data_IF_773017155797
#
_entry.id   IF_773017155797
#
_cell.length_a   1.000
_cell.length_b   1.000
_cell.length_c   1.000
_cell.angle_alpha   90.00
_cell.angle_beta   90.00
_cell.angle_gamma   90.00
#
_symmetry.space_group_name_H-M   'P 1'
#
loop_
_entity.id
_entity.type
_entity.pdbx_description
1 polymer ?
#
# COMPACT_ATOMS: atom_id res chain seq x y z
N UNK A 1 -16.14 -13.62 -15.62
CA UNK A 1 -15.05 -12.84 -14.60
C UNK A 1 -16.13 -12.91 -13.57
N UNK A 2 -15.70 -13.12 -12.35
CA UNK A 2 -16.57 -13.69 -10.99
C UNK A 2 -16.40 -12.08 -10.48
N UNK A 3 -17.43 -11.77 -9.93
CA UNK A 3 -17.56 -10.49 -8.94
C UNK A 3 -17.94 -10.93 -7.27
N UNK A 4 -18.60 -10.16 -6.55
CA UNK A 4 -18.91 -10.17 -5.28
C UNK A 4 -20.82 -11.14 -5.59
N UNK A 5 -21.39 -11.02 -6.49
CA UNK A 5 -22.38 -11.72 -6.68
C UNK A 5 -22.50 -13.54 -6.63
N UNK A 6 -20.97 -13.79 -7.05
CA UNK A 6 -20.57 -15.61 -7.12
C UNK A 6 -19.88 -15.67 -5.91
N UNK A 7 -19.80 -14.92 -4.59
CA UNK A 7 -19.49 -15.42 -3.45
C UNK A 7 -21.05 -16.51 -3.01
N UNK A 8 -20.80 -16.88 -2.13
CA UNK A 8 -21.97 -18.37 -1.22
C UNK A 8 -22.75 -17.52 -1.14
N UNK A 9 -24.15 -17.80 -0.72
CA UNK A 9 -25.10 -16.52 -0.07
C UNK A 9 -24.85 -17.00 0.77
N UNK A 10 -25.21 -15.53 1.98
CA UNK A 10 -24.99 -14.50 3.13
C UNK A 10 -23.42 -14.59 3.45
N UNK A 11 -22.40 -14.74 2.56
CA UNK A 11 -21.07 -14.34 2.66
C UNK A 11 -21.11 -12.44 2.48
N UNK A 12 -21.69 -11.94 2.37
CA UNK A 12 -21.81 -10.70 2.87
C UNK A 12 -22.81 -9.76 3.68
N UNK A 13 -23.36 -10.83 4.35
CA UNK A 13 -23.50 -10.48 5.93
C UNK A 13 -23.00 -10.07 6.74
N UNK A 14 -23.22 -8.84 7.43
CA UNK A 14 -22.36 -8.27 8.64
C UNK A 14 -20.99 -7.20 8.15
N UNK A 15 -20.71 -7.38 6.57
CA UNK A 15 -19.63 -7.17 6.33
C UNK A 15 -18.75 -8.22 6.47
N UNK A 16 -19.26 -9.21 6.23
CA UNK A 16 -17.86 -10.37 6.90
C UNK A 16 -16.50 -10.86 5.52
N UNK A 17 -17.17 -10.68 4.44
CA UNK A 17 -16.21 -10.60 3.12
C UNK A 17 -15.18 -9.54 3.08
N UNK A 18 -15.86 -7.79 2.52
CA UNK A 18 -15.51 -7.22 2.96
C UNK A 18 -14.23 -6.63 4.29
N UNK A 19 -14.84 -6.41 5.11
CA UNK A 19 -14.66 -5.81 6.65
C UNK A 19 -13.98 -6.74 7.46
N UNK A 20 -14.09 -7.80 7.45
CA UNK A 20 -12.57 -8.97 8.13
C UNK A 20 -12.06 -9.77 7.00
N UNK A 21 -12.48 -10.66 6.28
CA UNK A 21 -11.78 -11.97 5.61
C UNK A 21 -10.99 -10.88 4.84
N UNK A 22 -11.20 -9.84 3.72
CA UNK A 22 -10.19 -9.44 3.13
C UNK A 22 -9.44 -8.63 3.68
N UNK A 23 -9.59 -8.22 4.98
CA UNK A 23 -8.71 -7.62 5.47
C UNK A 23 -7.65 -8.02 6.14
N UNK A 24 -8.62 -8.97 6.69
CA UNK A 24 -7.52 -10.36 7.66
C UNK A 24 -6.34 -11.07 6.27
N UNK A 25 -7.34 -11.35 4.96
CA UNK A 25 -6.00 -11.66 4.26
C UNK A 25 -5.13 -10.69 3.63
N UNK A 26 -5.08 -9.26 3.50
CA UNK A 26 -4.65 -8.24 3.31
C UNK A 26 -3.21 -8.11 4.63
N UNK A 27 -3.69 -8.40 5.61
CA UNK A 27 -2.17 -8.66 7.01
C UNK A 27 -2.21 -9.67 6.38
N UNK A 28 -2.44 -10.40 6.47
CA UNK A 28 -1.57 -11.80 6.10
C UNK A 28 -0.60 -11.08 5.05
N UNK A 29 -0.84 -11.09 3.98
CA UNK A 29 -0.29 -10.96 2.38
C UNK A 29 0.84 -9.40 2.68
N UNK A 30 0.45 -8.49 3.87
CA UNK A 30 1.33 -7.45 4.47
C UNK A 30 2.38 -7.92 5.06
N UNK A 31 2.18 -9.21 6.34
CA UNK A 31 3.91 -10.13 6.95
C UNK A 31 4.55 -10.97 5.96
N UNK A 32 4.10 -11.73 4.87
CA UNK A 32 4.70 -11.83 3.13
C UNK A 32 5.92 -11.58 3.43
N UNK A 33 6.81 -12.39 2.93
CA UNK A 33 8.60 -12.23 2.30
C UNK A 33 8.18 -11.98 0.29
N UNK A 34 6.65 -12.17 -0.01
CA UNK A 34 6.62 -12.06 -1.23
C UNK A 34 5.56 -11.10 -1.09
N UNK A 35 5.39 -9.88 -1.77
CA UNK A 35 4.10 -8.89 -2.09
C UNK A 35 3.25 -9.27 -3.46
N UNK A 36 3.93 -9.75 -4.12
CA UNK A 36 3.56 -9.71 -5.75
C UNK A 36 2.85 -11.18 -5.86
N UNK A 37 2.29 -11.36 -4.74
CA UNK A 37 1.48 -12.82 -5.06
C UNK A 37 2.29 -14.41 -4.96
N UNK A 38 1.77 -15.29 -4.45
CA UNK A 38 2.59 -16.48 -3.86
C UNK A 38 1.83 -17.27 -5.27
N UNK A 39 2.50 -18.64 -5.42
CA UNK A 39 1.95 -19.67 -6.39
C UNK A 39 0.90 -20.28 -5.23
N UNK A 40 -0.30 -20.43 -5.99
CA UNK A 40 -2.06 -20.46 -5.71
C UNK A 40 -1.88 -21.77 -4.40
N UNK A 41 -0.83 -22.64 -3.91
CA UNK A 41 -1.40 -23.87 -2.96
C UNK A 41 -1.64 -22.63 -1.91
N UNK A 42 -0.72 -22.10 -1.27
CA UNK A 42 -0.83 -21.55 0.06
C UNK A 42 -2.14 -20.09 0.14
N UNK A 43 -2.48 -19.98 -0.82
CA UNK A 43 -3.37 -18.62 -0.94
C UNK A 43 -4.78 -19.48 -1.02
N UNK A 44 -4.81 -20.25 -1.39
CA UNK A 44 -5.89 -21.00 -1.71
C UNK A 44 -6.06 -21.55 0.00
N UNK A 45 -5.29 -22.42 0.52
CA UNK A 45 -5.15 -22.95 1.92
C UNK A 45 -5.56 -21.87 2.89
N UNK A 46 -4.76 -20.69 2.73
CA UNK A 46 -5.18 -19.29 3.45
C UNK A 46 -6.56 -18.94 3.60
N UNK A 47 -6.79 -19.18 2.55
CA UNK A 47 -8.23 -18.03 2.06
C UNK A 47 -9.11 -19.35 2.53
N UNK A 48 -8.86 -20.93 2.23
CA UNK A 48 -9.91 -21.66 3.27
C UNK A 48 -9.92 -21.22 4.73
N UNK A 49 -9.01 -21.19 5.27
CA UNK A 49 -8.48 -21.42 6.39
C UNK A 49 -9.62 -19.91 7.29
N UNK A 50 -9.05 -18.80 6.89
CA UNK A 50 -9.57 -17.76 6.67
C UNK A 50 -11.32 -17.74 6.24
N UNK A 51 -11.70 -18.21 5.50
CA UNK A 51 -12.93 -19.18 5.12
C UNK A 51 -13.75 -19.79 6.26
N UNK A 52 -13.09 -20.58 6.85
CA UNK A 52 -13.83 -21.61 8.14
C UNK A 52 -13.99 -20.66 9.40
N UNK A 53 -12.86 -19.71 9.88
CA UNK A 53 -12.65 -19.56 10.94
C UNK A 53 -13.75 -18.13 11.06
N UNK A 54 -14.15 -17.55 10.20
CA UNK A 54 -15.02 -16.40 9.83
C UNK A 54 -16.33 -16.92 9.58
N UNK A 55 -16.38 -17.67 8.75
CA UNK A 55 -17.66 -18.48 8.62
C UNK A 55 -18.65 -19.42 9.60
N UNK A 56 -17.56 -19.83 10.44
CA UNK A 56 -17.98 -21.31 11.67
C UNK A 56 -18.43 -21.98 10.89
N UNK A 57 -18.36 -22.54 9.73
CA UNK A 57 -18.90 -24.05 8.95
C UNK A 57 -20.34 -23.04 8.54
N UNK A 58 -20.99 -22.18 9.24
CA UNK A 58 -22.59 -21.52 8.73
C UNK A 58 -22.53 -21.26 7.01
N UNK A 59 -21.56 -21.20 6.43
CA UNK A 59 -21.80 -20.91 5.09
C UNK A 59 -20.41 -21.63 4.50
N UNK A 60 -21.01 -23.01 3.84
CA UNK A 60 -20.20 -24.16 3.96
C UNK A 60 -19.15 -23.47 2.07
N UNK A 61 -18.36 -23.55 2.31
CA UNK A 61 -17.57 -23.48 1.14
C UNK A 61 -16.04 -23.95 0.81
N UNK A 62 -15.98 -24.67 -0.06
CA UNK A 62 -14.37 -24.64 -0.35
C UNK A 62 -13.76 -24.03 -1.47
N UNK A 63 -12.56 -23.26 -0.94
CA UNK A 63 -11.61 -22.80 -1.68
C UNK A 63 -11.21 -23.36 -2.99
N UNK A 64 -10.82 -22.90 -3.52
CA UNK A 64 -10.32 -23.50 -4.94
C UNK A 64 -9.62 -22.67 -5.84
N UNK A 65 -8.52 -22.94 -6.30
CA UNK A 65 -7.99 -22.03 -6.97
C UNK A 65 -8.56 -22.09 -8.69
N UNK A 66 -8.53 -20.51 -8.95
CA UNK A 66 -9.24 -19.89 -10.30
C UNK A 66 -10.68 -20.38 -10.00
N UNK A 67 -11.26 -20.32 -9.02
CA UNK A 67 -12.97 -19.79 -8.62
C UNK A 67 -13.11 -18.52 -8.05
N UNK A 68 -14.48 -18.75 -7.65
CA UNK A 68 -15.15 -17.51 -6.90
C UNK A 68 -14.37 -16.72 -6.25
N UNK A 69 -13.86 -17.25 -5.05
CA UNK A 69 -13.92 -16.98 -3.39
C UNK A 69 -12.30 -16.56 -3.63
N UNK A 70 -11.66 -17.33 -4.48
CA UNK A 70 -9.93 -16.88 -4.84
C UNK A 70 -9.78 -16.04 -5.75
N UNK A 71 -10.44 -15.77 -6.96
CA UNK A 71 -10.38 -14.90 -7.86
C UNK A 71 -10.63 -13.92 -7.16
N UNK A 72 -11.83 -13.33 -6.48
CA UNK A 72 -12.22 -11.40 -6.13
C UNK A 72 -11.33 -12.00 -4.78
N UNK A 73 -11.05 -12.73 -3.93
CA UNK A 73 -9.90 -12.24 -2.88
C UNK A 73 -8.55 -12.05 -3.55
N UNK A 74 -8.04 -12.44 -4.87
CA UNK A 74 -6.41 -12.07 -5.59
C UNK A 74 -7.30 -10.97 -6.49
N UNK A 75 -8.46 -10.55 -6.68
CA UNK A 75 -8.39 -9.06 -7.16
C UNK A 75 -8.34 -8.21 -6.04
N UNK A 76 -8.95 -8.01 -4.78
CA UNK A 76 -8.82 -7.58 -3.61
C UNK A 76 -7.76 -6.95 -3.26
N UNK A 77 -7.01 -8.24 -3.35
CA UNK A 77 -5.13 -8.15 -2.99
C UNK A 77 -4.61 -7.03 -3.95
N UNK A 78 -4.86 -7.34 -5.41
CA UNK A 78 -4.29 -6.36 -6.57
C UNK A 78 -4.95 -5.13 -6.25
N UNK A 79 -6.03 -4.75 -5.91
CA UNK A 79 -6.33 -3.44 -5.52
C UNK A 79 -5.88 -2.80 -4.60
N UNK A 80 -5.32 -3.49 -3.06
CA UNK A 80 -4.76 -2.89 -1.98
C UNK A 80 -3.64 -2.82 -2.18
N UNK A 81 -2.74 -3.72 -2.96
CA UNK A 81 -1.09 -3.14 -3.50
C UNK A 81 -2.02 -2.37 -4.61
N UNK A 82 -2.40 -1.86 -5.48
CA UNK A 82 -2.80 -0.14 -6.19
C UNK A 82 -3.19 1.08 -5.35
N UNK A 83 -4.15 0.35 -4.41
CA UNK A 83 -4.07 1.40 -3.01
C UNK A 83 -2.51 2.06 -2.81
N UNK A 84 -1.55 1.34 -2.40
CA UNK A 84 -0.39 1.95 -2.20
C UNK A 84 0.31 3.08 -3.00
N UNK A 85 0.29 2.87 -4.33
CA UNK A 85 0.37 3.75 -5.48
C UNK A 85 -0.47 5.12 -6.03
N UNK A 86 -1.58 4.55 -5.44
CA UNK A 86 -2.88 5.75 -5.39
C UNK A 86 -2.64 7.00 -4.32
N UNK A 87 -2.03 6.03 -3.18
CA UNK A 87 -1.97 7.16 -1.80
C UNK A 87 -0.93 7.95 -1.86
N UNK A 88 0.54 7.02 -2.51
CA UNK A 88 1.65 8.15 -2.56
C UNK A 88 1.70 8.86 -3.74
N UNK A 89 0.58 9.13 -4.61
CA UNK A 89 0.75 10.01 -5.58
C UNK A 89 -0.41 11.45 -5.19
N UNK A 90 -1.00 11.29 -3.75
CA UNK A 90 -2.18 11.88 -2.67
C UNK A 90 -0.77 12.43 -1.93
N UNK A 91 0.12 11.92 -1.47
CA UNK A 91 0.87 12.24 -0.38
C UNK A 91 1.74 13.87 -0.98
N UNK A 92 2.49 12.86 -2.20
CA UNK A 92 3.21 13.69 -2.68
C UNK A 92 2.87 15.10 -3.73
N UNK A 93 1.70 14.52 -4.24
CA UNK A 93 0.53 15.84 -4.53
C UNK A 93 0.67 17.00 -3.73
N UNK A 94 0.08 16.57 -2.43
CA UNK A 94 0.12 17.69 -1.10
C UNK A 94 1.13 17.76 -0.94
N UNK A 95 2.80 17.58 -0.51
CA UNK A 95 3.51 18.00 -0.81
C UNK A 95 3.99 19.40 -1.54
N UNK A 96 3.81 19.00 -2.76
CA UNK A 96 4.26 19.84 -3.97
C UNK A 96 2.97 21.44 -3.76
N UNK A 97 1.47 20.90 -3.32
CA UNK A 97 0.71 22.07 -3.46
C UNK A 97 0.84 22.96 -2.08
N UNK A 98 1.81 22.32 -1.08
CA UNK A 98 1.69 22.97 0.63
C UNK A 98 3.00 24.24 0.01
N UNK A 99 3.67 24.23 -1.25
CA UNK A 99 4.45 24.94 -1.34
C UNK A 99 4.40 25.36 -2.90
N UNK A 100 4.31 26.52 -2.76
CA UNK A 100 4.11 27.88 -4.32
C UNK A 100 5.37 27.26 -5.18
N UNK A 101 6.60 26.88 -4.30
CA UNK A 101 7.69 26.77 -5.28
C UNK A 101 8.15 25.44 -5.93
N UNK A 102 6.87 24.22 -5.94
CA UNK A 102 6.87 23.60 -6.81
C UNK A 102 5.68 23.53 -7.64
N UNK A 103 4.74 24.74 -7.65
CA UNK A 103 4.35 24.68 -9.08
C UNK A 103 4.39 24.50 -10.36
N UNK A 104 5.77 24.44 -10.92
CA UNK A 104 6.16 24.37 -11.99
C UNK A 104 6.58 22.66 -12.52
N UNK A 105 6.41 22.16 -13.53
CA UNK A 105 7.04 20.65 -13.55
C UNK A 105 8.58 20.73 -13.34
N UNK A 106 9.44 21.95 -13.75
CA UNK A 106 10.48 21.92 -13.70
C UNK A 106 11.27 21.58 -12.07
N UNK A 107 10.09 22.16 -11.07
CA UNK A 107 10.44 22.36 -9.92
C UNK A 107 10.42 20.84 -9.26
N UNK A 108 9.34 20.37 -9.43
CA UNK A 108 9.01 19.09 -9.33
C UNK A 108 9.58 18.04 -9.53
N UNK A 109 10.18 18.24 -10.82
CA UNK A 109 11.12 17.43 -11.34
C UNK A 109 12.84 17.29 -10.02
N UNK A 110 13.17 18.40 -9.94
CA UNK A 110 13.94 18.82 -9.08
C UNK A 110 13.73 18.30 -7.58
N UNK A 111 12.53 18.30 -7.35
CA UNK A 111 12.19 17.84 -6.26
C UNK A 111 12.62 16.16 -6.18
N UNK A 112 12.18 15.44 -7.24
CA UNK A 112 12.04 14.26 -6.87
C UNK A 112 13.38 13.79 -7.40
N UNK A 113 14.34 14.86 -7.99
CA UNK A 113 15.62 14.20 -8.23
C UNK A 113 16.38 14.17 -6.46
N UNK A 114 16.25 15.38 -6.20
CA UNK A 114 16.15 15.28 -4.72
C UNK A 114 15.91 14.09 -3.71
N UNK A 115 14.56 13.97 -4.02
CA UNK A 115 14.60 12.74 -3.18
C UNK A 115 14.75 11.26 -3.31
N UNK A 116 14.88 10.80 -4.96
CA UNK A 116 15.49 9.95 -5.42
C UNK A 116 17.47 10.19 -5.45
N UNK A 117 17.67 10.56 -5.00
CA UNK A 117 19.07 11.10 -4.44
C UNK A 117 19.16 9.70 -3.47
N UNK A 118 20.51 9.06 -3.40
CA UNK A 118 20.21 7.85 -2.49
C UNK A 118 18.98 7.18 -2.10
N UNK A 119 18.02 7.52 -2.64
CA UNK A 119 16.51 6.90 -1.57
C UNK A 119 16.51 7.72 -0.45
N UNK A 120 16.89 9.29 -0.77
CA UNK A 120 16.77 10.04 0.47
C UNK A 120 15.24 10.21 1.20
N UNK A 121 14.44 9.39 0.32
CA UNK A 121 12.74 9.36 0.80
C UNK A 121 12.76 8.60 1.51
N UNK A 122 13.84 7.52 1.42
CA UNK A 122 13.22 6.36 3.10
C UNK A 122 13.82 7.09 4.19
N UNK A 123 14.71 8.56 4.44
CA UNK A 123 14.84 8.71 5.72
C UNK A 123 14.30 9.53 6.52
N UNK A 124 13.93 9.42 7.92
CA UNK A 124 14.05 10.72 8.61
C UNK A 124 14.37 12.21 8.63
N UNK A 125 15.96 11.99 8.50
CA UNK A 125 16.70 13.08 8.29
C UNK A 125 18.00 12.76 7.57
N UNK A 126 17.78 13.58 6.57
CA UNK A 126 18.79 13.96 5.57
C UNK A 126 19.75 14.91 5.40
N UNK A 127 19.86 15.62 7.04
CA UNK A 127 20.91 16.92 6.68
C UNK A 127 22.42 17.04 7.21
N UNK A 128 22.64 15.66 6.73
CA UNK A 128 23.88 15.58 7.18
C UNK A 128 24.79 15.54 6.00
N UNK A 129 26.70 15.51 5.94
CA UNK A 129 27.32 15.78 5.10
C UNK A 129 27.38 14.18 3.97
N UNK A 130 27.63 13.16 4.73
CA UNK A 130 27.25 11.76 3.89
C UNK A 130 26.32 10.74 4.42
N UNK A 131 26.05 9.87 3.46
CA UNK A 131 25.13 8.84 3.76
C UNK A 131 25.49 8.09 5.15
N UNK A 132 26.22 8.49 5.85
CA UNK A 132 26.32 7.72 7.09
C UNK A 132 25.52 8.54 8.24
N UNK A 133 25.02 9.96 8.20
CA UNK A 133 24.75 10.90 9.16
C UNK A 133 23.28 10.78 8.74
N UNK A 134 23.22 10.31 7.84
CA UNK A 134 21.03 10.21 7.96
C UNK A 134 20.98 8.74 8.73
N UNK A 135 19.88 9.34 9.27
CA UNK A 135 18.83 8.60 10.59
C UNK A 135 17.59 8.36 10.45
N UNK A 136 16.97 7.51 10.64
CA UNK A 136 15.69 6.84 10.41
C UNK A 136 15.27 6.41 9.42
N UNK A 137 16.32 5.74 9.20
CA UNK A 137 15.84 4.66 7.51
C UNK A 137 14.58 3.82 8.05
N UNK A 138 13.29 4.50 6.84
CA UNK A 138 12.50 3.58 7.01
C UNK A 138 10.92 4.81 7.85
N UNK A 139 11.85 5.62 8.30
CA UNK A 139 11.15 6.97 8.88
C UNK A 139 10.58 7.80 7.97
N UNK A 140 11.08 8.02 7.00
CA UNK A 140 10.47 9.06 6.51
C UNK A 140 9.09 9.38 6.49
N UNK A 141 8.84 11.09 6.55
CA UNK A 141 7.10 11.09 6.57
C UNK A 141 6.35 10.63 5.11
N UNK A 142 7.09 10.55 4.30
CA UNK A 142 5.81 9.47 3.05
C UNK A 142 6.19 7.99 3.54
N UNK A 143 6.84 7.18 3.70
CA UNK A 143 6.80 5.79 4.33
C UNK A 143 6.16 5.82 5.27
N UNK A 144 5.73 6.24 6.24
CA UNK A 144 5.28 6.51 7.70
C UNK A 144 3.66 6.62 7.49
N UNK A 145 3.36 7.76 6.53
CA UNK A 145 1.79 7.86 5.80
C UNK A 145 1.42 7.09 5.17
N UNK A 146 2.59 6.69 4.31
CA UNK A 146 2.09 5.03 3.88
C UNK A 146 1.56 4.05 4.56
N UNK A 147 2.47 4.00 5.55
CA UNK A 147 2.26 2.44 6.52
C UNK A 147 1.22 2.79 7.48
N UNK A 148 0.89 4.29 7.78
CA UNK A 148 -0.08 4.30 8.90
C UNK A 148 -1.47 4.28 7.69
N UNK A 149 -1.58 4.56 6.53
CA UNK A 149 -2.78 4.23 5.36
C UNK A 149 -2.99 2.89 5.29
N UNK A 150 -2.23 1.79 5.07
CA UNK A 150 -2.35 0.48 5.56
C UNK A 150 -2.28 -0.14 6.84
N UNK A 151 -2.53 0.57 7.83
CA UNK A 151 -2.56 0.13 9.47
C UNK A 151 -4.35 0.75 9.58
N UNK A 152 -4.43 1.65 9.29
CA UNK A 152 -5.34 1.95 9.18
C UNK A 152 -6.58 1.13 8.33
N UNK A 153 -6.17 0.65 7.15
CA UNK A 153 -7.32 -0.26 6.37
C UNK A 153 -7.18 -1.31 6.54
N UNK A 154 -5.89 -2.27 7.66
CA UNK A 154 -6.63 -3.34 8.30
C UNK A 154 -6.63 -3.65 9.59
N UNK A 155 -7.48 -2.25 10.34
CA UNK A 155 -8.09 -1.77 11.32
C UNK A 155 -8.79 -3.00 12.06
N UNK A 156 -10.11 -3.53 10.94
CA UNK A 156 -10.79 -4.36 11.39
C UNK A 156 -10.77 -5.99 10.84
N UNK A 157 -9.26 -6.36 10.44
CA UNK A 157 -8.32 -7.44 10.45
C UNK A 157 -8.42 -8.60 11.62
N UNK A 158 -9.05 -9.75 11.82
CA UNK A 158 -8.51 -10.77 12.77
C UNK A 158 -7.11 -11.09 12.94
N UNK A 159 -6.70 -11.45 13.87
CA UNK A 159 -5.14 -12.14 14.48
C UNK A 159 -5.57 -13.48 14.61
N UNK A 160 -5.39 -13.99 13.07
CA UNK A 160 -5.22 -16.06 13.26
C UNK A 160 -4.24 -16.05 13.04
N UNK A 161 -3.35 -16.95 13.65
CA UNK A 161 -2.37 -17.74 13.65
C UNK A 161 -2.81 -19.10 12.67
N UNK A 162 -2.24 -17.79 11.88
CA UNK A 162 -1.79 -18.74 9.98
C UNK A 162 -0.74 -19.01 10.54
N UNK A 163 -0.40 -20.35 10.72
CA UNK A 163 1.02 -21.48 10.87
C UNK A 163 1.35 -21.69 9.14
N UNK A 164 1.94 -20.83 8.65
CA UNK A 164 2.01 -21.21 6.96
C UNK A 164 3.58 -21.96 7.30
N UNK A 165 3.86 -22.39 8.03
CA UNK A 165 5.27 -22.76 8.07
C UNK A 165 6.69 -22.28 7.66
N UNK A 166 6.30 -20.77 7.87
CA UNK A 166 6.87 -19.47 7.60
C UNK A 166 7.54 -18.99 9.11
N UNK A 167 9.01 -19.61 9.51
CA UNK A 167 9.69 -19.09 10.44
C UNK A 167 8.98 -17.49 11.22
N UNK A 168 8.17 -17.54 12.25
CA UNK A 168 7.72 -16.54 12.27
C UNK A 168 8.15 -15.44 13.32
N UNK A 169 9.70 -14.99 12.58
CA UNK A 169 10.60 -14.21 13.12
C UNK A 169 9.82 -12.86 13.34
N UNK A 170 9.21 -12.41 14.02
CA UNK A 170 8.06 -11.49 14.42
C UNK A 170 7.01 -11.17 13.33
N UNK A 171 5.61 -11.14 13.61
CA UNK A 171 4.71 -10.93 12.92
C UNK A 171 4.80 -9.82 12.15
N UNK A 172 5.56 -8.87 11.42
CA UNK A 172 5.61 -7.24 11.39
C UNK A 172 5.11 -7.36 10.03
N UNK A 173 4.71 -6.48 9.37
CA UNK A 173 4.12 -5.97 8.17
C UNK A 173 5.34 -5.89 7.45
N UNK A 174 6.53 -6.48 6.70
CA UNK A 174 7.08 -6.37 5.63
C UNK A 174 6.91 -6.36 4.53
N UNK A 175 6.00 -6.60 3.79
CA UNK A 175 6.00 -6.64 2.59
C UNK A 175 5.20 -5.46 2.32
N UNK A 176 4.30 -4.91 3.49
CA UNK A 176 3.40 -3.59 3.51
C UNK A 176 4.57 -2.40 3.33
N UNK A 177 5.18 -2.22 4.35
CA UNK A 177 6.52 -0.97 4.66
C UNK A 177 7.25 -1.13 3.57
N UNK A 178 7.58 -2.49 2.49
CA UNK A 178 8.20 -2.43 1.08
C UNK A 178 7.42 -2.13 0.28
N UNK A 179 6.37 -2.17 0.14
CA UNK A 179 5.54 -1.67 -0.74
C UNK A 179 5.31 -0.57 -0.67
N UNK A 180 5.33 0.44 0.40
CA UNK A 180 5.20 1.63 0.81
C UNK A 180 6.26 2.18 0.22
N UNK A 181 7.52 2.01 0.60
CA UNK A 181 8.74 2.18 0.12
C UNK A 181 8.72 2.34 -1.80
N UNK A 182 8.69 1.56 -2.46
CA UNK A 182 8.69 1.10 -3.68
C UNK A 182 7.24 2.17 -4.12
N UNK A 183 5.78 2.03 -3.66
CA UNK A 183 5.08 3.31 -4.06
C UNK A 183 5.57 4.83 -4.05
N UNK A 184 6.28 5.02 -3.17
CA UNK A 184 6.56 6.50 -2.85
C UNK A 184 7.90 6.65 -4.11
N UNK A 185 8.88 6.06 -4.46
CA UNK A 185 10.02 5.33 -5.29
C UNK A 185 9.26 5.92 -6.63
N UNK A 186 8.31 5.32 -6.91
CA UNK A 186 7.67 5.16 -7.96
C UNK A 186 6.97 6.47 -8.71
N UNK A 187 6.68 6.92 -7.54
CA UNK A 187 5.76 8.29 -7.77
C UNK A 187 6.72 8.89 -8.39
N UNK A 188 7.89 9.53 -7.30
CA UNK A 188 8.84 10.39 -7.78
C UNK A 188 9.49 10.27 -8.63
N UNK A 189 9.80 9.05 -9.27
CA UNK A 189 10.24 8.25 -10.70
C UNK A 189 9.27 9.07 -11.63
N UNK A 190 8.03 8.82 -11.75
CA UNK A 190 7.00 9.16 -12.35
C UNK A 190 7.14 10.89 -12.35
N UNK A 191 7.00 11.73 -11.21
CA UNK A 191 7.14 13.10 -11.16
C UNK A 191 8.73 13.22 -11.85
N UNK A 192 9.93 13.10 -11.97
CA UNK A 192 11.20 13.12 -12.30
C UNK A 192 10.64 12.85 -13.74
N UNK A 193 10.49 12.12 -14.31
CA UNK A 193 10.44 11.54 -15.81
C UNK A 193 9.00 12.59 -16.66
N UNK A 194 8.46 13.34 -15.80
CA UNK A 194 6.94 14.32 -16.24
C UNK A 194 6.33 12.99 -17.08
N UNK A 195 6.10 12.04 -16.11
CA UNK A 195 5.45 10.85 -16.68
C UNK A 195 4.11 11.07 -15.45
N UNK A 196 4.17 11.80 -14.59
CA UNK A 196 2.99 12.15 -13.85
C UNK A 196 2.75 13.72 -13.75
N UNK A 197 1.29 13.96 -13.71
CA UNK A 197 0.91 15.47 -13.81
C UNK A 197 -0.58 15.72 -13.11
N UNK A 198 -0.71 17.03 -12.57
CA UNK A 198 -1.85 16.93 -11.75
C UNK A 198 -3.17 17.74 -12.51
N UNK A 199 -4.16 17.49 -13.35
CA UNK A 199 -5.41 18.49 -13.76
C UNK A 199 -6.20 18.58 -12.23
N UNK A 200 -6.78 20.23 -12.65
CA UNK A 200 -7.74 20.55 -11.85
C UNK A 200 -8.77 20.29 -12.51
N UNK A 201 -10.26 19.73 -11.97
CA UNK A 201 -10.88 19.40 -12.58
C UNK A 201 -12.02 20.40 -12.71
N UNK A 202 -12.48 21.01 -13.56
CA UNK A 202 -13.23 22.57 -13.06
C UNK A 202 -15.09 22.01 -12.79
N UNK A 203 -15.40 22.88 -11.72
CA UNK A 203 -16.62 22.61 -11.56
C UNK A 203 -17.84 22.16 -12.67
N UNK A 204 -18.15 20.85 -12.90
CA UNK A 204 -19.40 20.61 -13.39
C UNK A 204 -20.68 20.53 -12.87
N UNK A 205 -21.53 22.14 -13.29
CA UNK A 205 -22.89 22.25 -12.77
C UNK A 205 -23.68 23.28 -13.23
N UNK A 206 -24.61 23.57 -13.60
CA UNK A 206 -25.00 25.44 -13.82
C UNK A 206 -25.95 25.26 -12.94
N UNK A 207 -25.21 25.06 -11.34
CA UNK A 207 -26.09 25.27 -9.78
C UNK A 207 -25.01 26.24 -9.16
N UNK A 208 -24.88 27.45 -9.28
CA UNK A 208 -24.50 28.28 -8.30
C UNK A 208 -24.49 27.98 -6.85
N UNK A 209 -23.84 26.71 -6.15
CA UNK A 209 -23.22 27.22 -4.80
C UNK A 209 -21.93 27.06 -4.93
N UNK A 210 -21.48 28.37 -4.46
CA UNK A 210 -19.65 27.96 -3.95
C UNK A 210 -19.88 27.51 -2.94
N UNK A 211 -19.75 25.96 -2.98
CA UNK A 211 -18.73 25.36 -2.14
C UNK A 211 -17.60 25.70 -1.94
N UNK A 212 -17.27 26.34 -0.59
CA UNK A 212 -15.75 26.50 -0.35
C UNK A 212 -15.02 24.82 -0.37
N UNK A 213 -15.23 24.01 -1.52
CA UNK A 213 -14.99 22.86 -1.39
C UNK A 213 -13.61 22.69 -2.29
N UNK A 214 -12.25 22.32 -1.48
CA UNK A 214 -11.01 21.66 -2.19
C UNK A 214 -11.67 21.52 -3.82
N UNK A 215 -10.05 22.19 -4.50
CA UNK A 215 -10.38 21.94 -6.31
C UNK A 215 -10.22 20.73 -6.29
N UNK A 216 -11.07 19.61 -7.16
CA UNK A 216 -11.35 18.71 -7.17
C UNK A 216 -10.00 18.50 -8.34
N UNK A 217 -9.38 17.16 -8.25
CA UNK A 217 -7.71 17.12 -9.39
C UNK A 217 -7.69 15.51 -9.28
N UNK A 218 -7.42 15.47 -10.61
CA UNK A 218 -6.73 13.95 -10.85
C UNK A 218 -5.46 13.79 -11.48
N UNK A 219 -4.82 12.98 -11.33
CA UNK A 219 -3.40 12.68 -11.47
C UNK A 219 -3.51 11.77 -12.94
N UNK A 220 -2.71 12.04 -14.15
CA UNK A 220 -2.71 11.37 -14.78
C UNK A 220 -1.17 11.00 -15.32
N UNK A 221 -1.37 9.64 -15.30
CA UNK A 221 0.47 8.87 -15.66
C UNK A 221 0.14 8.47 -17.40
N UNK A 222 1.61 8.53 -17.09
CA UNK A 222 2.11 8.48 -18.94
C UNK A 222 2.96 7.15 -18.92
N UNK A 223 3.44 6.16 -19.76
CA UNK A 223 3.93 5.74 -19.92
C UNK A 223 3.43 4.23 -19.41
N UNK A 224 4.60 2.79 -19.20
CA UNK A 224 3.82 1.77 -18.90
C UNK A 224 4.27 1.47 -17.90
N UNK A 225 4.71 2.40 -16.86
CA UNK A 225 5.26 2.09 -15.15
C UNK A 225 4.15 2.10 -14.48
N UNK A 226 3.57 1.09 -14.66
CA UNK A 226 2.31 0.26 -13.51
C UNK A 226 3.40 -0.04 -12.72
N UNK A 227 1.78 0.21 -11.43
CA UNK A 227 2.88 -0.37 -10.33
C UNK A 227 2.45 -1.85 -10.00
N UNK A 228 2.64 -2.77 -10.82
CA UNK A 228 2.86 -4.49 -11.06
C UNK A 228 4.35 -4.92 -10.86
N UNK A 229 4.42 -6.33 -10.60
CA UNK A 229 5.77 -7.12 -10.33
C UNK A 229 6.84 -6.86 -11.37
N UNK A 230 6.53 -6.96 -12.58
CA UNK A 230 7.34 -6.77 -14.13
C UNK A 230 8.05 -6.02 -13.61
N UNK A 231 7.59 -4.45 -13.32
CA UNK A 231 8.70 -3.54 -12.82
C UNK A 231 9.12 -2.89 -12.19
N UNK A 232 8.45 -3.17 -10.57
CA UNK A 232 8.90 -2.98 -9.47
C UNK A 232 9.34 -4.15 -8.29
N UNK A 233 9.16 -5.57 -8.75
CA UNK A 233 8.99 -6.60 -8.47
C UNK A 233 10.80 -6.52 -7.57
N UNK A 234 11.51 -6.31 -8.84
CA UNK A 234 12.89 -6.46 -8.03
C UNK A 234 13.60 -5.50 -6.64
N UNK A 235 13.10 -4.02 -7.03
CA UNK A 235 13.06 -3.21 -5.74
C UNK A 235 12.36 -3.46 -4.43
N UNK A 236 11.10 -3.97 -5.02
CA UNK A 236 10.38 -4.62 -3.42
C UNK A 236 11.12 -5.54 -2.83
N UNK A 237 11.77 -6.44 -3.61
CA UNK A 237 12.68 -7.49 -3.14
C UNK A 237 13.68 -7.45 -2.18
N UNK A 238 14.36 -6.38 -2.69
CA UNK A 238 16.24 -5.47 -2.64
C UNK A 238 15.54 -4.58 -1.23
N UNK A 239 14.32 -4.06 -1.42
CA UNK A 239 13.64 -3.02 0.38
C UNK A 239 13.59 -4.27 1.57
N UNK A 240 12.84 -5.29 0.99
CA UNK A 240 11.83 -6.58 2.15
C UNK A 240 13.57 -6.80 2.52
N UNK A 241 14.67 -7.23 1.47
CA UNK A 241 16.15 -8.17 2.55
C UNK A 241 16.83 -6.94 3.39
N UNK A 242 16.59 -5.37 3.07
CA UNK A 242 16.87 -4.06 4.05
C UNK A 242 16.11 -4.73 5.34
N UNK A 243 14.63 -4.40 5.25
CA UNK A 243 13.56 -4.55 5.81
C UNK A 243 13.83 -5.78 7.21
N UNK A 244 14.19 -6.82 6.48
CA UNK A 244 14.19 -8.01 7.41
C UNK A 244 15.62 -7.85 8.21
N UNK A 245 16.16 -6.98 8.41
CA UNK A 245 17.51 -6.64 9.16
C UNK A 245 17.05 -5.22 9.87
N UNK A 246 15.98 -4.54 10.20
CA UNK A 246 15.36 -3.86 11.54
C UNK A 246 15.26 -4.58 12.57
N UNK A 247 15.98 -4.23 13.75
CA UNK A 247 15.67 -4.37 14.88
C UNK A 247 14.24 -4.45 15.30
N UNK A 248 13.88 -5.22 16.45
CA UNK A 248 12.05 -5.33 16.54
C UNK A 248 12.06 -3.64 17.33
N UNK A 249 12.70 -3.19 18.40
CA UNK A 249 12.97 -1.95 18.54
C UNK A 249 12.49 -0.74 17.48
N UNK A 250 13.61 -1.03 16.42
CA UNK A 250 13.23 -0.13 15.75
C UNK A 250 11.60 -0.05 14.65
N UNK A 251 11.05 -1.24 14.55
CA UNK A 251 10.08 -2.03 14.14
C UNK A 251 8.74 -1.09 15.12
N UNK A 252 9.04 -1.16 16.56
CA UNK A 252 7.91 -1.07 17.31
C UNK A 252 7.72 0.97 17.19
N UNK A 253 9.24 1.33 17.14
CA UNK A 253 8.91 2.95 16.96
C UNK A 253 8.64 3.10 15.26
N UNK A 254 8.65 2.18 14.14
CA UNK A 254 7.81 2.92 13.26
C UNK A 254 6.57 2.08 12.90
N UNK A 255 5.86 1.45 14.47
CA UNK A 255 4.62 1.34 13.92
C UNK A 255 3.83 2.25 14.81
N UNK A 256 4.93 2.92 15.86
CA UNK A 256 3.61 3.84 17.31
C UNK A 256 3.87 5.15 16.63
N UNK A 257 4.93 5.26 15.44
CA UNK A 257 5.02 6.64 14.66
C UNK A 257 4.20 6.96 13.87
N UNK A 258 3.79 5.63 13.06
CA UNK A 258 2.69 5.71 11.97
C UNK A 258 1.06 5.63 12.73
N UNK A 259 1.51 4.82 13.74
CA UNK A 259 -0.38 5.19 14.66
C UNK A 259 -0.87 6.55 15.21
N UNK A 260 0.40 7.15 15.24
CA UNK A 260 0.01 8.83 15.35
C UNK A 260 -0.44 9.52 14.60
N UNK A 261 -0.19 9.16 12.63
CA UNK A 261 -0.80 10.16 11.60
C UNK A 261 -1.96 9.45 11.79
N UNK A 262 -2.64 8.52 11.97
CA UNK A 262 -4.41 8.49 11.55
C UNK A 262 -4.93 9.06 12.57
N UNK A 263 -4.67 10.31 12.79
CA UNK A 263 -5.88 10.95 14.28
C UNK A 263 -6.47 11.44 13.53
#
# INVERSE_FOLDING_TARGET
KYNNSHLSRGAMIDNKWCGILILTYAKWNGMLNVCWGTKSSSEVEVLQLLWNVIYKDKIPATVQSDKSIHTIATQRIAEWRGGFASASIMIIHSLINSNEAFNSPERQCELANFWLEGNWFLFEDVTGDSSKDYKGMWKSHFVLQMFAAHMHFIQGAMNIPIKTGLKARHGYLKAALSLAGVAVKRTFVLLRNKALTFEIIPPTGKGKRKATGSKKWKANILGEMMFKKDFWGHETVCYMQSIEKIPPKVWDDIIKTSLQLVK
#
